data_IF_281386743564
#
_entry.id   IF_281386743564
#
_cell.length_a   1.000
_cell.length_b   1.000
_cell.length_c   1.000
_cell.angle_alpha   90.00
_cell.angle_beta   90.00
_cell.angle_gamma   90.00
#
_symmetry.space_group_name_H-M   'P 1'
#
loop_
_entity.id
_entity.type
_entity.pdbx_description
1 polymer ?
2 non-polymer ?
3 non-polymer ?
4 water ?
#
# COMPACT_ATOMS: atom_id res chain seq x y z
N UNK A 4 -2.38 -29.53 10.52
CA UNK A 4 -2.64 -28.07 10.81
C UNK A 4 -2.88 -27.32 9.49
N UNK A 5 -4.13 -26.91 9.18
CA UNK A 5 -4.48 -26.45 7.84
C UNK A 5 -3.80 -25.11 7.50
N UNK A 6 -3.61 -24.84 6.21
CA UNK A 6 -3.03 -23.55 5.78
C UNK A 6 -4.14 -22.52 5.78
N UNK A 7 -3.86 -21.28 6.19
CA UNK A 7 -4.90 -20.30 6.29
C UNK A 7 -5.37 -19.79 4.94
N UNK A 8 -6.63 -19.33 4.92
CA UNK A 8 -7.31 -18.73 3.74
C UNK A 8 -7.32 -17.22 3.90
N UNK A 9 -7.16 -16.75 5.13
CA UNK A 9 -7.19 -15.31 5.49
C UNK A 9 -6.27 -15.07 6.69
N UNK A 10 -5.57 -13.94 6.67
CA UNK A 10 -4.71 -13.50 7.79
C UNK A 10 -5.17 -12.10 8.16
N UNK A 11 -4.78 -11.66 9.33
CA UNK A 11 -4.93 -10.24 9.70
C UNK A 11 -3.55 -9.61 9.77
N UNK A 12 -3.51 -8.37 9.29
CA UNK A 12 -2.29 -7.56 9.21
C UNK A 12 -2.54 -6.26 9.96
N UNK A 13 -1.63 -5.93 10.84
CA UNK A 13 -1.57 -4.62 11.52
C UNK A 13 -0.55 -3.77 10.76
N UNK A 14 -0.96 -2.53 10.45
CA UNK A 14 -0.10 -1.48 9.89
C UNK A 14 -0.05 -0.36 10.92
N UNK A 15 1.16 0.05 11.33
CA UNK A 15 1.30 1.26 12.15
C UNK A 15 2.20 2.27 11.48
N UNK A 16 1.87 3.53 11.58
CA UNK A 16 2.76 4.60 11.15
C UNK A 16 2.85 5.61 12.29
N UNK A 17 4.08 5.99 12.61
CA UNK A 17 4.27 6.99 13.67
C UNK A 17 5.49 7.83 13.38
N UNK A 18 5.31 9.13 13.28
CA UNK A 18 6.45 10.07 13.24
C UNK A 18 6.74 10.38 14.70
N UNK A 19 7.88 9.92 15.16
CA UNK A 19 8.24 9.94 16.59
C UNK A 19 8.84 11.31 16.98
N UNK A 20 9.04 12.21 16.05
CA UNK A 20 9.52 13.56 16.42
C UNK A 20 10.88 13.54 17.11
N UNK A 21 11.71 12.56 16.76
CA UNK A 21 13.11 12.45 17.26
C UNK A 21 13.12 12.38 18.79
N UNK A 22 12.08 11.80 19.39
CA UNK A 22 12.01 11.58 20.86
C UNK A 22 11.82 10.11 21.12
N UNK A 23 12.36 9.60 22.23
CA UNK A 23 12.08 8.23 22.59
C UNK A 23 10.61 8.06 22.96
N UNK A 24 10.09 6.86 22.78
CA UNK A 24 8.68 6.62 23.09
C UNK A 24 8.46 6.59 24.58
N UNK A 25 7.19 6.67 25.00
CA UNK A 25 6.86 6.45 26.39
C UNK A 25 6.98 4.96 26.73
N UNK A 26 6.85 4.63 28.02
CA UNK A 26 7.12 3.24 28.46
C UNK A 26 6.03 2.29 27.94
N UNK A 27 4.82 2.76 27.73
CA UNK A 27 3.70 1.91 27.28
C UNK A 27 3.16 2.43 25.94
N UNK A 28 3.17 1.55 24.93
CA UNK A 28 2.64 1.92 23.59
C UNK A 28 1.64 0.85 23.15
N UNK A 29 1.17 -0.01 24.07
CA UNK A 29 0.23 -1.07 23.70
C UNK A 29 -1.06 -0.61 23.01
N UNK A 30 -1.53 0.61 23.31
CA UNK A 30 -2.77 1.17 22.73
C UNK A 30 -2.65 1.23 21.21
N UNK A 31 -1.44 1.42 20.69
CA UNK A 31 -1.19 1.45 19.24
C UNK A 31 -1.53 0.09 18.63
N UNK A 32 -0.96 -0.97 19.18
CA UNK A 32 -1.09 -2.33 18.60
C UNK A 32 -2.47 -2.91 18.88
N UNK A 33 -3.18 -2.36 19.84
CA UNK A 33 -4.58 -2.75 20.14
C UNK A 33 -5.59 -1.94 19.32
N UNK A 34 -5.16 -0.99 18.49
CA UNK A 34 -6.10 -0.18 17.69
C UNK A 34 -7.12 0.51 18.62
N UNK A 35 -6.62 1.17 19.67
CA UNK A 35 -7.43 1.91 20.68
C UNK A 35 -7.15 3.41 20.54
N UNK A 36 -8.22 4.21 20.65
CA UNK A 36 -8.10 5.66 20.67
C UNK A 36 -9.27 6.23 19.93
N UNK A 37 -9.00 7.02 18.90
CA UNK A 37 -10.01 7.69 18.06
C UNK A 37 -10.15 6.96 16.73
N UNK A 38 -11.30 7.13 16.08
CA UNK A 38 -11.52 6.64 14.73
C UNK A 38 -12.25 5.34 14.77
N UNK A 39 -11.92 4.47 13.82
CA UNK A 39 -12.50 3.12 13.69
C UNK A 39 -11.61 2.17 14.48
N UNK A 40 -12.02 1.84 15.71
CA UNK A 40 -11.19 1.14 16.68
C UNK A 40 -11.60 -0.34 16.78
N UNK A 41 -10.71 -1.11 17.34
CA UNK A 41 -10.85 -2.56 17.45
C UNK A 41 -11.62 -2.90 18.75
N UNK A 42 -12.49 -3.89 18.64
CA UNK A 42 -13.33 -4.30 19.78
C UNK A 42 -12.46 -4.88 20.89
N UNK A 43 -12.78 -4.55 22.14
CA UNK A 43 -12.04 -5.05 23.34
C UNK A 43 -11.96 -6.58 23.37
N UNK A 44 -12.98 -7.23 22.87
CA UNK A 44 -13.06 -8.72 22.92
C UNK A 44 -11.95 -9.35 22.07
N UNK A 45 -11.26 -8.57 21.23
CA UNK A 45 -10.18 -9.07 20.36
C UNK A 45 -8.82 -8.78 20.95
N UNK A 46 -8.70 -8.15 22.11
CA UNK A 46 -7.38 -7.63 22.56
C UNK A 46 -6.32 -8.71 22.68
N UNK A 47 -6.68 -9.94 23.05
CA UNK A 47 -5.64 -10.98 23.24
C UNK A 47 -5.36 -11.73 21.95
N UNK A 48 -6.13 -11.49 20.88
CA UNK A 48 -6.00 -12.24 19.60
C UNK A 48 -4.88 -11.57 18.83
N UNK A 49 -3.77 -12.27 18.57
CA UNK A 49 -2.67 -11.64 17.87
C UNK A 49 -3.04 -11.48 16.40
N UNK A 50 -2.60 -10.39 15.78
CA UNK A 50 -2.58 -10.32 14.32
C UNK A 50 -1.53 -11.29 13.83
N UNK A 51 -1.65 -11.74 12.59
CA UNK A 51 -0.68 -12.64 11.97
C UNK A 51 0.65 -11.94 11.68
N UNK A 52 0.56 -10.72 11.18
CA UNK A 52 1.73 -9.91 10.76
C UNK A 52 1.53 -8.49 11.32
N UNK A 53 2.58 -7.91 11.89
CA UNK A 53 2.61 -6.51 12.35
C UNK A 53 3.66 -5.79 11.54
N UNK A 54 3.31 -4.71 10.86
CA UNK A 54 4.24 -3.89 10.08
C UNK A 54 4.24 -2.54 10.70
N UNK A 55 5.41 -2.08 11.13
CA UNK A 55 5.56 -0.85 11.95
C UNK A 55 6.46 0.13 11.23
N UNK A 56 5.89 1.24 10.72
CA UNK A 56 6.63 2.28 10.03
C UNK A 56 6.83 3.42 10.98
N UNK A 57 8.07 3.86 11.13
CA UNK A 57 8.39 5.09 11.90
C UNK A 57 9.12 6.08 11.02
N UNK A 58 8.94 7.32 11.38
CA UNK A 58 9.67 8.47 10.81
C UNK A 58 10.24 9.29 11.95
N UNK A 59 11.33 9.99 11.67
CA UNK A 59 12.02 10.76 12.75
C UNK A 59 12.25 9.84 13.95
N UNK A 60 12.68 8.61 13.68
CA UNK A 60 12.91 7.57 14.70
C UNK A 60 14.32 7.74 15.25
N UNK A 61 14.45 8.06 16.56
CA UNK A 61 15.79 8.32 17.16
C UNK A 61 16.46 7.05 17.69
N UNK A 62 15.78 5.92 17.69
CA UNK A 62 16.24 4.68 18.34
C UNK A 62 17.13 3.89 17.40
N UNK A 63 17.99 3.06 17.96
CA UNK A 63 18.64 2.03 17.15
C UNK A 63 17.62 0.97 16.77
N UNK A 64 17.94 0.16 15.78
CA UNK A 64 17.11 -1.00 15.41
C UNK A 64 16.92 -1.88 16.63
N UNK A 65 18.02 -2.20 17.33
CA UNK A 65 17.94 -3.08 18.50
C UNK A 65 16.98 -2.50 19.55
N UNK A 66 17.14 -1.26 19.90
CA UNK A 66 16.30 -0.59 20.91
C UNK A 66 14.83 -0.67 20.50
N UNK A 67 14.52 -0.36 19.25
CA UNK A 67 13.11 -0.37 18.82
C UNK A 67 12.55 -1.79 18.78
N UNK A 68 13.30 -2.75 18.24
CA UNK A 68 12.88 -4.16 18.23
C UNK A 68 12.54 -4.65 19.62
N UNK A 69 13.41 -4.33 20.60
CA UNK A 69 13.19 -4.66 22.03
C UNK A 69 11.79 -4.20 22.44
N UNK A 70 11.53 -2.91 22.22
CA UNK A 70 10.26 -2.27 22.63
C UNK A 70 9.10 -2.92 21.93
N UNK A 71 9.23 -3.12 20.63
CA UNK A 71 8.09 -3.70 19.88
C UNK A 71 7.78 -5.11 20.37
N UNK A 72 8.79 -5.97 20.40
CA UNK A 72 8.56 -7.38 20.79
C UNK A 72 7.99 -7.48 22.21
N UNK A 73 8.53 -6.69 23.15
CA UNK A 73 8.03 -6.62 24.55
C UNK A 73 6.53 -6.28 24.52
N UNK A 74 6.18 -5.23 23.78
CA UNK A 74 4.79 -4.69 23.73
C UNK A 74 3.85 -5.79 23.20
N UNK A 75 4.23 -6.48 22.13
CA UNK A 75 3.38 -7.55 21.58
C UNK A 75 3.30 -8.73 22.55
N UNK A 76 4.43 -9.12 23.16
CA UNK A 76 4.46 -10.24 24.15
C UNK A 76 3.52 -9.90 25.31
N UNK A 77 3.53 -8.65 25.78
CA UNK A 77 2.62 -8.22 26.86
C UNK A 77 1.14 -8.36 26.44
N UNK A 78 0.80 -7.95 25.21
CA UNK A 78 -0.60 -8.02 24.73
C UNK A 78 -1.03 -9.47 24.55
N UNK A 79 -0.21 -10.25 23.86
CA UNK A 79 -0.65 -11.51 23.22
C UNK A 79 -0.08 -12.74 23.91
N UNK A 80 0.93 -12.58 24.74
CA UNK A 80 1.74 -13.70 25.33
C UNK A 80 2.41 -14.52 24.23
N UNK A 81 2.62 -13.93 23.04
CA UNK A 81 3.36 -14.58 21.91
C UNK A 81 4.64 -13.82 21.71
N UNK A 82 5.74 -14.54 21.50
CA UNK A 82 7.03 -14.00 21.12
C UNK A 82 7.13 -13.95 19.60
N UNK A 83 7.01 -12.75 19.05
CA UNK A 83 6.97 -12.60 17.57
C UNK A 83 8.36 -12.77 16.98
N UNK A 84 8.40 -13.31 15.75
CA UNK A 84 9.66 -13.44 15.00
C UNK A 84 9.86 -12.20 14.13
N UNK A 85 11.09 -11.75 14.03
CA UNK A 85 11.44 -10.61 13.16
C UNK A 85 11.58 -11.10 11.72
N UNK A 86 10.73 -10.69 10.79
CA UNK A 86 10.79 -11.03 9.35
C UNK A 86 11.84 -10.15 8.71
N UNK A 87 11.78 -8.84 8.96
CA UNK A 87 12.68 -7.88 8.32
C UNK A 87 12.66 -6.59 9.08
N UNK A 88 13.77 -5.88 8.98
CA UNK A 88 13.86 -4.50 9.49
C UNK A 88 14.75 -3.75 8.52
N UNK A 89 14.38 -2.54 8.15
CA UNK A 89 15.19 -1.75 7.23
C UNK A 89 15.03 -0.28 7.59
N UNK A 90 16.14 0.43 7.63
CA UNK A 90 16.18 1.84 8.02
C UNK A 90 16.91 2.66 6.98
N UNK A 91 16.35 3.78 6.57
CA UNK A 91 17.04 4.83 5.77
C UNK A 91 17.00 6.05 6.64
N UNK A 92 18.14 6.57 7.05
CA UNK A 92 18.20 7.75 7.90
C UNK A 92 17.38 7.47 9.14
N UNK A 93 16.31 8.20 9.34
CA UNK A 93 15.42 8.03 10.51
C UNK A 93 14.04 7.51 10.10
N UNK A 94 13.95 6.88 8.93
CA UNK A 94 12.73 6.24 8.38
C UNK A 94 12.93 4.75 8.51
N UNK A 95 12.01 4.04 9.14
CA UNK A 95 12.27 2.62 9.46
C UNK A 95 11.01 1.80 9.25
N UNK A 96 11.23 0.58 8.84
CA UNK A 96 10.14 -0.41 8.77
C UNK A 96 10.54 -1.66 9.50
N UNK A 97 9.62 -2.21 10.31
CA UNK A 97 9.82 -3.49 11.02
C UNK A 97 8.67 -4.39 10.67
N UNK A 98 8.93 -5.61 10.26
CA UNK A 98 7.89 -6.64 10.06
C UNK A 98 8.09 -7.74 11.07
N UNK A 99 7.04 -8.04 11.82
CA UNK A 99 7.03 -9.13 12.80
C UNK A 99 5.90 -10.08 12.47
N UNK A 100 6.11 -11.36 12.68
CA UNK A 100 5.05 -12.36 12.39
C UNK A 100 4.98 -13.39 13.49
N UNK A 101 3.79 -13.98 13.66
CA UNK A 101 3.60 -15.15 14.56
C UNK A 101 4.68 -16.17 14.26
N UNK A 102 5.20 -16.88 15.28
CA UNK A 102 6.18 -17.94 15.00
C UNK A 102 5.69 -19.06 14.10
N UNK A 103 4.41 -19.36 14.16
CA UNK A 103 3.79 -20.43 13.33
C UNK A 103 3.87 -20.08 11.84
N UNK A 104 4.15 -18.82 11.48
CA UNK A 104 4.25 -18.38 10.08
C UNK A 104 5.66 -18.44 9.53
N UNK A 105 6.63 -18.81 10.37
CA UNK A 105 8.05 -18.65 10.00
C UNK A 105 8.36 -19.45 8.71
N UNK A 106 7.76 -20.63 8.58
CA UNK A 106 7.99 -21.54 7.42
C UNK A 106 6.89 -21.33 6.36
N UNK A 107 6.13 -20.23 6.45
CA UNK A 107 5.17 -19.80 5.40
C UNK A 107 5.70 -18.57 4.68
N UNK A 108 6.71 -17.94 5.23
CA UNK A 108 7.27 -16.65 4.76
C UNK A 108 8.56 -16.94 4.05
N UNK A 109 8.71 -16.42 2.86
CA UNK A 109 9.95 -16.56 2.09
C UNK A 109 10.15 -15.39 1.16
N UNK A 110 11.25 -15.37 0.43
CA UNK A 110 11.52 -14.35 -0.61
C UNK A 110 11.41 -12.98 0.04
N UNK A 111 12.09 -12.77 1.15
CA UNK A 111 12.05 -11.47 1.84
C UNK A 111 12.95 -10.52 1.09
N UNK A 112 12.42 -9.36 0.70
CA UNK A 112 13.20 -8.26 0.06
C UNK A 112 13.05 -6.98 0.88
N UNK A 113 14.10 -6.15 0.88
CA UNK A 113 14.06 -4.80 1.48
C UNK A 113 14.68 -3.84 0.50
N UNK A 114 14.22 -2.61 0.53
CA UNK A 114 14.86 -1.57 -0.30
C UNK A 114 14.51 -0.19 0.25
N UNK A 115 15.18 0.82 -0.24
CA UNK A 115 14.83 2.20 0.13
C UNK A 115 14.97 3.06 -1.12
N UNK A 116 14.34 4.20 -1.08
CA UNK A 116 14.48 5.25 -2.09
C UNK A 116 14.69 6.56 -1.38
N UNK A 117 15.71 7.32 -1.76
CA UNK A 117 15.99 8.67 -1.31
C UNK A 117 15.37 9.63 -2.28
N UNK A 118 14.51 10.53 -1.81
CA UNK A 118 13.84 11.45 -2.77
C UNK A 118 14.60 12.77 -2.87
N UNK A 119 14.28 13.61 -3.85
CA UNK A 119 14.88 14.96 -3.88
C UNK A 119 16.22 14.99 -4.61
N UNK A 120 16.83 16.18 -4.70
CA UNK A 120 18.14 16.44 -5.39
C UNK A 120 18.83 17.53 -4.57
N UNK A 121 20.11 17.36 -4.26
CA UNK A 121 20.99 18.34 -3.56
C UNK A 121 20.34 18.80 -2.24
N UNK A 122 19.91 20.07 -2.14
CA UNK A 122 19.14 20.70 -1.03
C UNK A 122 18.15 19.71 -0.39
N UNK A 123 17.37 19.03 -1.25
CA UNK A 123 16.18 18.23 -0.87
C UNK A 123 16.52 16.73 -0.79
N UNK A 124 17.78 16.33 -1.04
CA UNK A 124 18.24 14.94 -0.78
C UNK A 124 18.94 14.93 0.57
N UNK A 125 18.43 14.12 1.51
CA UNK A 125 19.21 13.79 2.72
C UNK A 125 18.35 13.47 3.92
N UNK A 126 17.03 13.68 3.83
CA UNK A 126 16.25 13.07 4.93
C UNK A 126 14.91 12.42 4.57
N UNK A 127 14.36 12.70 3.39
CA UNK A 127 13.02 12.19 2.98
C UNK A 127 13.22 10.99 2.05
N UNK A 128 12.22 10.11 2.02
CA UNK A 128 12.25 8.96 1.15
C UNK A 128 11.39 7.89 1.69
N UNK A 129 11.73 6.67 1.36
CA UNK A 129 10.90 5.52 1.73
C UNK A 129 11.72 4.29 1.98
N UNK A 130 11.19 3.42 2.82
CA UNK A 130 11.75 2.06 2.99
C UNK A 130 10.63 1.09 2.69
N UNK A 131 10.97 -0.11 2.27
CA UNK A 131 9.95 -1.11 2.02
C UNK A 131 10.43 -2.51 2.24
N UNK A 132 9.46 -3.38 2.42
CA UNK A 132 9.68 -4.81 2.61
C UNK A 132 8.68 -5.55 1.74
N UNK A 133 9.07 -6.63 1.12
CA UNK A 133 8.15 -7.61 0.52
C UNK A 133 8.52 -9.04 0.85
N UNK A 134 7.52 -9.89 0.78
CA UNK A 134 7.77 -11.32 0.96
C UNK A 134 6.56 -12.07 0.44
N UNK A 135 6.75 -13.37 0.29
CA UNK A 135 5.66 -14.30 -0.03
C UNK A 135 5.16 -14.86 1.28
N UNK A 136 3.87 -14.97 1.42
CA UNK A 136 3.20 -15.68 2.50
C UNK A 136 2.45 -16.79 1.82
N UNK A 137 2.96 -18.01 1.90
CA UNK A 137 2.47 -19.13 1.05
C UNK A 137 2.31 -18.65 -0.42
N UNK A 138 1.12 -18.70 -1.02
CA UNK A 138 0.96 -18.37 -2.45
C UNK A 138 0.74 -16.90 -2.70
N UNK A 139 0.80 -16.07 -1.65
CA UNK A 139 0.35 -14.66 -1.72
C UNK A 139 1.56 -13.76 -1.56
N UNK A 140 1.71 -12.77 -2.43
CA UNK A 140 2.82 -11.79 -2.32
C UNK A 140 2.31 -10.56 -1.56
N UNK A 141 3.11 -10.05 -0.65
CA UNK A 141 2.77 -8.90 0.22
C UNK A 141 3.89 -7.88 0.09
N UNK A 142 3.54 -6.63 -0.11
CA UNK A 142 4.48 -5.51 -0.14
C UNK A 142 4.07 -4.42 0.83
N UNK A 143 5.06 -3.74 1.42
CA UNK A 143 4.82 -2.74 2.45
C UNK A 143 5.77 -1.61 2.22
N UNK A 144 5.26 -0.39 2.19
CA UNK A 144 6.07 0.84 1.93
C UNK A 144 5.79 1.80 3.06
N UNK A 145 6.84 2.28 3.72
CA UNK A 145 6.78 3.40 4.67
C UNK A 145 7.50 4.57 4.05
N UNK A 146 6.78 5.64 3.74
CA UNK A 146 7.41 6.82 3.14
C UNK A 146 7.24 8.02 4.07
N UNK A 147 8.26 8.86 4.11
CA UNK A 147 8.26 10.18 4.76
C UNK A 147 8.40 11.18 3.62
N UNK A 148 7.31 11.82 3.21
CA UNK A 148 7.34 12.71 2.03
C UNK A 148 7.64 14.15 2.47
N UNK A 149 7.85 14.99 1.47
CA UNK A 149 8.25 16.38 1.69
C UNK A 149 7.22 17.07 2.56
N UNK A 150 7.68 17.92 3.50
CA UNK A 150 6.80 18.66 4.43
C UNK A 150 6.38 19.98 3.81
N UNK A 151 5.41 20.60 4.46
CA UNK A 151 5.00 21.97 4.18
C UNK A 151 3.73 22.04 3.39
N UNK A 152 2.81 22.91 3.83
CA UNK A 152 1.50 23.02 3.18
C UNK A 152 1.57 23.36 1.69
N UNK A 153 2.62 24.10 1.29
CA UNK A 153 2.73 24.66 -0.08
C UNK A 153 3.30 23.61 -1.05
N UNK A 154 3.75 22.45 -0.55
CA UNK A 154 4.54 21.49 -1.35
C UNK A 154 3.79 20.23 -1.74
N UNK A 155 2.50 20.32 -1.98
CA UNK A 155 1.78 19.09 -2.38
C UNK A 155 2.32 18.49 -3.69
N UNK A 156 2.73 19.32 -4.66
CA UNK A 156 3.21 18.78 -5.95
C UNK A 156 4.56 18.08 -5.74
N UNK A 157 5.37 18.55 -4.79
CA UNK A 157 6.63 17.84 -4.43
C UNK A 157 6.29 16.47 -3.84
N UNK A 158 5.31 16.42 -2.94
CA UNK A 158 4.91 15.11 -2.39
C UNK A 158 4.48 14.19 -3.51
N UNK A 159 3.71 14.72 -4.45
CA UNK A 159 3.25 13.85 -5.56
C UNK A 159 4.47 13.32 -6.35
N UNK A 160 5.47 14.17 -6.56
CA UNK A 160 6.70 13.76 -7.26
C UNK A 160 7.44 12.72 -6.42
N UNK A 161 7.47 12.93 -5.11
CA UNK A 161 8.14 11.95 -4.20
C UNK A 161 7.47 10.58 -4.37
N UNK A 162 6.14 10.56 -4.36
CA UNK A 162 5.35 9.32 -4.56
C UNK A 162 5.79 8.64 -5.87
N UNK A 163 5.84 9.39 -6.97
CA UNK A 163 6.16 8.74 -8.26
C UNK A 163 7.60 8.21 -8.23
N UNK A 164 8.54 8.97 -7.67
CA UNK A 164 9.93 8.43 -7.58
C UNK A 164 9.97 7.15 -6.75
N UNK A 165 9.27 7.10 -5.62
CA UNK A 165 9.29 5.90 -4.75
C UNK A 165 8.70 4.71 -5.55
N UNK A 166 7.55 4.98 -6.17
CA UNK A 166 6.79 4.01 -6.99
C UNK A 166 7.71 3.41 -8.06
N UNK A 167 8.49 4.26 -8.72
CA UNK A 167 9.33 3.85 -9.86
C UNK A 167 10.56 3.08 -9.38
N UNK A 168 11.17 3.51 -8.28
CA UNK A 168 12.57 3.11 -8.02
C UNK A 168 12.69 2.13 -6.87
N UNK A 169 11.62 1.91 -6.11
CA UNK A 169 11.72 0.97 -5.01
C UNK A 169 11.71 -0.45 -5.59
N UNK A 170 12.76 -1.20 -5.34
CA UNK A 170 12.98 -2.53 -5.96
C UNK A 170 12.60 -3.65 -5.02
N UNK A 171 11.31 -3.97 -5.02
CA UNK A 171 10.80 -5.05 -4.18
C UNK A 171 10.14 -6.11 -5.05
N UNK A 172 9.88 -7.28 -4.48
CA UNK A 172 9.11 -8.32 -5.14
C UNK A 172 9.92 -9.00 -6.22
N UNK A 173 9.21 -9.66 -7.15
CA UNK A 173 9.85 -10.58 -8.13
C UNK A 173 10.50 -9.80 -9.27
N UNK A 174 11.82 -9.82 -9.25
CA UNK A 174 12.58 -9.05 -10.28
C UNK A 174 12.25 -9.55 -11.70
N UNK A 175 11.72 -10.73 -11.92
CA UNK A 175 11.30 -11.23 -13.27
C UNK A 175 10.10 -10.44 -13.79
N UNK A 176 9.38 -9.75 -12.89
CA UNK A 176 8.25 -8.88 -13.30
C UNK A 176 8.78 -7.55 -13.82
N UNK A 177 9.66 -7.59 -14.81
CA UNK A 177 10.50 -6.44 -15.20
C UNK A 177 9.68 -5.26 -15.67
N UNK A 178 8.54 -5.41 -16.37
CA UNK A 178 7.78 -4.24 -16.79
C UNK A 178 7.00 -3.56 -15.68
N UNK A 179 6.93 -4.20 -14.52
CA UNK A 179 5.97 -3.78 -13.48
C UNK A 179 6.68 -3.12 -12.32
N UNK A 180 6.10 -2.04 -11.85
CA UNK A 180 6.53 -1.34 -10.62
C UNK A 180 5.86 -1.99 -9.40
N UNK A 181 6.14 -1.44 -8.23
CA UNK A 181 5.57 -2.06 -7.01
C UNK A 181 4.04 -2.01 -6.99
N UNK A 182 3.41 -1.08 -7.74
CA UNK A 182 1.92 -1.00 -7.74
C UNK A 182 1.29 -2.17 -8.49
N UNK A 183 2.06 -3.08 -9.08
CA UNK A 183 1.55 -4.28 -9.76
C UNK A 183 2.22 -5.55 -9.25
N UNK A 184 3.23 -5.52 -8.40
CA UNK A 184 4.00 -6.76 -8.08
C UNK A 184 3.35 -7.61 -6.99
N UNK A 185 2.39 -7.07 -6.24
CA UNK A 185 1.93 -7.76 -5.03
C UNK A 185 0.44 -8.01 -5.05
N UNK A 186 0.05 -9.14 -4.49
CA UNK A 186 -1.37 -9.43 -4.24
C UNK A 186 -1.98 -8.31 -3.38
N UNK A 187 -1.26 -7.92 -2.33
CA UNK A 187 -1.68 -6.84 -1.43
C UNK A 187 -0.46 -5.93 -1.25
N UNK A 188 -0.63 -4.62 -1.49
CA UNK A 188 0.42 -3.60 -1.25
C UNK A 188 -0.13 -2.61 -0.25
N UNK A 189 0.56 -2.38 0.84
CA UNK A 189 0.20 -1.37 1.87
C UNK A 189 1.23 -0.26 1.77
N UNK A 190 0.75 0.97 1.64
CA UNK A 190 1.63 2.14 1.54
C UNK A 190 1.18 3.13 2.64
N UNK A 191 2.08 3.46 3.54
CA UNK A 191 1.77 4.23 4.74
C UNK A 191 2.93 5.15 5.02
N UNK A 192 2.75 6.01 6.00
CA UNK A 192 3.82 6.89 6.45
C UNK A 192 3.35 8.25 6.86
N UNK A 193 4.34 9.12 7.10
CA UNK A 193 4.08 10.56 7.18
C UNK A 193 4.10 11.10 5.77
N UNK A 194 2.96 11.00 5.13
CA UNK A 194 2.80 11.45 3.74
C UNK A 194 2.77 12.97 3.68
N UNK A 195 2.48 13.63 4.78
CA UNK A 195 2.70 15.08 4.94
C UNK A 195 1.72 15.94 4.14
N UNK A 196 0.63 15.38 3.64
CA UNK A 196 -0.43 16.22 3.02
C UNK A 196 -1.21 16.94 4.13
N UNK A 197 -1.62 18.17 3.84
CA UNK A 197 -2.16 19.11 4.84
C UNK A 197 -3.61 19.45 4.49
N UNK A 198 -4.27 20.02 5.49
CA UNK A 198 -5.62 20.61 5.32
C UNK A 198 -5.37 22.00 4.77
N UNK A 199 -5.76 22.23 3.51
CA UNK A 199 -5.44 23.49 2.77
C UNK A 199 -6.57 24.49 3.02
N UNK A 200 -6.52 25.17 4.16
CA UNK A 200 -7.42 26.26 4.54
C UNK A 200 -6.52 27.41 4.89
N UNK A 201 -7.06 28.65 4.87
CA UNK A 201 -6.22 29.80 5.19
C UNK A 201 -5.69 29.73 6.62
N UNK A 202 -4.47 30.24 6.85
CA UNK A 202 -3.77 30.13 8.16
C UNK A 202 -4.54 30.88 9.24
N UNK A 203 -5.31 31.91 8.87
CA UNK A 203 -6.12 32.72 9.82
C UNK A 203 -7.43 31.99 10.17
N UNK A 204 -7.70 30.83 9.56
CA UNK A 204 -8.77 29.91 10.02
C UNK A 204 -8.28 28.89 11.08
N UNK A 205 -7.06 29.02 11.59
CA UNK A 205 -6.47 28.06 12.52
C UNK A 205 -7.41 27.81 13.68
N UNK A 206 -7.94 28.86 14.33
CA UNK A 206 -8.69 28.65 15.56
C UNK A 206 -10.03 28.05 15.19
N UNK A 207 -10.58 28.41 14.04
CA UNK A 207 -11.83 27.81 13.55
C UNK A 207 -11.62 26.31 13.36
N UNK A 208 -10.49 25.93 12.77
CA UNK A 208 -10.19 24.48 12.57
C UNK A 208 -10.12 23.73 13.92
N UNK A 209 -9.45 24.33 14.88
CA UNK A 209 -9.32 23.76 16.23
C UNK A 209 -10.70 23.53 16.84
N UNK A 210 -11.61 24.50 16.71
CA UNK A 210 -12.95 24.36 17.31
C UNK A 210 -13.74 23.26 16.56
N UNK A 211 -13.57 23.12 15.24
CA UNK A 211 -14.22 22.01 14.51
C UNK A 211 -13.71 20.65 15.04
N UNK A 212 -12.40 20.56 15.26
CA UNK A 212 -11.79 19.34 15.83
C UNK A 212 -12.35 19.03 17.22
N UNK A 213 -12.48 20.03 18.08
CA UNK A 213 -13.03 19.82 19.43
C UNK A 213 -14.50 19.33 19.37
N UNK A 214 -15.22 19.72 18.32
CA UNK A 214 -16.62 19.30 18.09
C UNK A 214 -16.68 17.96 17.37
N UNK A 215 -15.53 17.35 17.06
CA UNK A 215 -15.48 16.13 16.23
C UNK A 215 -16.25 16.29 14.93
N UNK A 216 -16.14 17.45 14.30
CA UNK A 216 -16.78 17.79 13.03
C UNK A 216 -15.67 17.88 12.00
N UNK A 217 -15.39 16.76 11.35
CA UNK A 217 -14.22 16.68 10.44
C UNK A 217 -14.59 16.93 9.00
N UNK A 218 -15.87 17.04 8.64
CA UNK A 218 -16.26 17.02 7.20
C UNK A 218 -15.69 18.23 6.45
N UNK A 219 -15.78 19.43 6.99
CA UNK A 219 -15.31 20.65 6.30
C UNK A 219 -13.77 20.70 6.31
N UNK A 220 -13.12 19.88 7.15
CA UNK A 220 -11.64 19.81 7.10
C UNK A 220 -11.24 18.77 6.03
N UNK A 221 -11.85 17.57 6.07
CA UNK A 221 -11.48 16.49 5.12
C UNK A 221 -11.72 16.97 3.68
N UNK A 222 -12.73 17.79 3.44
CA UNK A 222 -12.99 18.30 2.07
C UNK A 222 -11.83 19.17 1.59
N UNK A 223 -10.90 19.59 2.45
CA UNK A 223 -9.72 20.37 2.05
C UNK A 223 -8.43 19.58 2.25
N UNK A 224 -8.53 18.31 2.62
CA UNK A 224 -7.31 17.47 2.82
C UNK A 224 -6.66 17.27 1.46
N UNK A 225 -5.38 17.62 1.37
CA UNK A 225 -4.71 17.58 0.08
C UNK A 225 -4.61 16.18 -0.48
N UNK A 226 -4.43 15.17 0.36
CA UNK A 226 -4.31 13.82 -0.18
C UNK A 226 -5.66 13.39 -0.80
N UNK A 227 -6.76 13.60 -0.13
CA UNK A 227 -8.10 13.27 -0.70
C UNK A 227 -8.31 14.08 -1.99
N UNK A 228 -7.94 15.36 -2.05
CA UNK A 228 -8.26 16.15 -3.27
C UNK A 228 -7.33 15.72 -4.36
N UNK A 229 -6.03 15.54 -4.08
CA UNK A 229 -5.10 15.12 -5.12
C UNK A 229 -5.48 13.74 -5.67
N UNK A 230 -5.93 12.81 -4.80
CA UNK A 230 -6.38 11.47 -5.23
C UNK A 230 -7.62 11.61 -6.13
N UNK A 231 -8.58 12.47 -5.75
CA UNK A 231 -9.83 12.64 -6.53
C UNK A 231 -9.47 13.18 -7.92
N UNK A 232 -8.43 14.00 -8.03
CA UNK A 232 -7.99 14.60 -9.31
C UNK A 232 -6.99 13.70 -10.01
N UNK A 233 -6.73 12.49 -9.49
CA UNK A 233 -5.89 11.48 -10.14
C UNK A 233 -4.45 12.00 -10.25
N UNK A 234 -3.98 12.78 -9.27
CA UNK A 234 -2.60 13.34 -9.27
C UNK A 234 -1.64 12.42 -8.52
N UNK A 235 -2.15 11.47 -7.71
CA UNK A 235 -1.29 10.66 -6.82
C UNK A 235 -2.10 9.48 -6.33
N UNK A 236 -1.44 8.40 -6.00
CA UNK A 236 -2.08 7.22 -5.41
C UNK A 236 -3.23 6.69 -6.27
N UNK A 237 -3.07 6.73 -7.57
CA UNK A 237 -4.14 6.19 -8.45
C UNK A 237 -4.32 4.71 -8.16
N UNK A 238 -5.57 4.32 -7.98
CA UNK A 238 -6.01 2.91 -7.78
C UNK A 238 -5.66 2.39 -6.41
N UNK A 239 -5.34 3.27 -5.47
CA UNK A 239 -5.23 2.89 -4.04
C UNK A 239 -6.52 3.21 -3.32
N UNK A 240 -6.74 2.51 -2.21
CA UNK A 240 -7.90 2.67 -1.30
C UNK A 240 -7.41 3.28 0.02
N UNK A 241 -8.28 4.03 0.69
CA UNK A 241 -8.05 4.47 2.07
C UNK A 241 -9.39 4.37 2.77
N UNK A 242 -9.38 3.89 4.02
CA UNK A 242 -10.58 3.84 4.88
C UNK A 242 -10.98 5.27 5.25
N UNK A 243 -12.28 5.53 5.40
CA UNK A 243 -12.76 6.85 5.80
C UNK A 243 -12.06 7.23 7.10
N UNK A 244 -11.64 8.50 7.17
CA UNK A 244 -11.01 9.08 8.37
C UNK A 244 -12.05 9.59 9.34
N UNK A 245 -12.02 9.07 10.56
CA UNK A 245 -13.02 9.43 11.59
C UNK A 245 -12.30 9.79 12.88
N UNK A 246 -11.00 10.11 12.81
CA UNK A 246 -10.15 10.49 13.94
C UNK A 246 -9.67 11.93 13.67
N UNK A 247 -9.32 12.63 14.72
CA UNK A 247 -8.80 13.99 14.63
C UNK A 247 -7.47 14.03 13.91
N UNK A 248 -7.17 15.14 13.27
CA UNK A 248 -5.82 15.35 12.73
C UNK A 248 -4.73 14.93 13.71
N UNK A 249 -3.69 14.26 13.16
CA UNK A 249 -2.66 13.62 13.98
C UNK A 249 -1.42 14.49 14.11
N UNK A 250 -1.46 15.69 13.58
CA UNK A 250 -0.33 16.65 13.58
C UNK A 250 -0.96 18.04 13.58
N UNK A 251 -0.36 19.08 14.18
CA UNK A 251 0.86 19.10 14.95
C UNK A 251 0.51 19.37 16.41
N UNK A 252 0.83 18.48 17.30
CA UNK A 252 0.46 18.60 18.74
C UNK A 252 1.61 19.20 19.53
N UNK A 253 1.27 19.93 20.57
CA UNK A 253 2.24 20.15 21.67
C UNK A 253 2.59 18.80 22.30
N UNK A 254 3.85 18.53 22.57
CA UNK A 254 4.26 17.28 23.22
C UNK A 254 3.76 17.19 24.66
N UNK A 255 3.52 15.98 25.13
CA UNK A 255 3.25 15.58 26.54
C UNK A 255 1.77 15.82 26.89
N UNK A 256 0.99 16.36 25.98
CA UNK A 256 -0.49 16.39 26.09
C UNK A 256 -1.07 16.05 24.73
N UNK A 257 -2.39 15.87 24.57
CA UNK A 257 -3.04 15.97 23.23
C UNK A 257 -4.05 17.11 23.25
N UNK A 258 -3.96 18.00 24.24
CA UNK A 258 -5.00 19.05 24.42
C UNK A 258 -4.77 20.24 23.49
N UNK A 259 -3.59 20.35 22.88
CA UNK A 259 -3.19 21.54 22.13
C UNK A 259 -2.55 21.16 20.79
N UNK A 260 -3.08 21.76 19.76
CA UNK A 260 -2.45 21.86 18.44
C UNK A 260 -1.51 23.05 18.43
N UNK A 261 -0.27 22.82 18.04
CA UNK A 261 0.80 23.84 17.94
C UNK A 261 0.96 24.17 16.47
N UNK A 262 0.27 25.18 16.00
CA UNK A 262 0.21 25.47 14.56
C UNK A 262 0.98 26.73 14.15
N UNK A 263 1.28 27.62 15.11
CA UNK A 263 1.85 28.96 14.83
C UNK A 263 3.26 28.83 14.25
N UNK A 264 3.66 29.79 13.42
CA UNK A 264 5.01 29.80 12.83
C UNK A 264 6.01 30.12 13.94
N UNK A 265 7.14 29.43 13.90
CA UNK A 265 8.24 29.56 14.88
C UNK A 265 9.56 29.44 14.13
N UNK A 266 10.67 29.95 14.70
CA UNK A 266 11.97 29.72 14.03
C UNK A 266 12.19 28.21 13.79
N UNK A 267 11.81 27.37 14.76
CA UNK A 267 11.99 25.90 14.70
C UNK A 267 11.22 25.31 13.51
N UNK A 268 10.18 25.99 13.02
CA UNK A 268 9.41 25.46 11.84
C UNK A 268 9.81 26.16 10.56
N UNK A 269 10.93 26.91 10.51
CA UNK A 269 11.23 27.68 9.32
C UNK A 269 10.20 28.78 9.08
N UNK A 270 9.62 29.29 10.14
CA UNK A 270 8.55 30.31 10.06
C UNK A 270 7.39 29.83 9.19
N UNK A 271 7.06 28.54 9.30
CA UNK A 271 5.92 27.89 8.60
C UNK A 271 4.80 27.62 9.60
N UNK A 272 3.57 27.84 9.17
CA UNK A 272 2.37 27.41 9.90
C UNK A 272 2.21 25.92 9.65
N UNK A 273 1.76 25.23 10.68
CA UNK A 273 1.39 23.80 10.60
C UNK A 273 -0.05 23.66 11.09
N UNK A 274 -0.99 24.07 10.26
CA UNK A 274 -2.41 23.87 10.60
C UNK A 274 -2.65 22.39 10.82
N UNK A 275 -3.56 22.03 11.73
CA UNK A 275 -3.90 20.63 11.99
C UNK A 275 -4.21 19.88 10.71
N UNK A 276 -3.55 18.74 10.58
CA UNK A 276 -3.53 17.96 9.35
C UNK A 276 -3.49 16.47 9.62
N UNK A 277 -4.00 15.73 8.66
CA UNK A 277 -3.87 14.26 8.64
C UNK A 277 -2.61 13.86 7.86
N UNK A 278 -1.46 14.13 8.48
CA UNK A 278 -0.18 13.80 7.82
C UNK A 278 0.07 12.29 7.71
N UNK A 279 -0.52 11.49 8.59
CA UNK A 279 -0.08 10.11 8.90
C UNK A 279 -1.15 9.15 8.43
N UNK A 280 -0.85 8.36 7.41
CA UNK A 280 -1.91 7.72 6.62
C UNK A 280 -1.56 6.29 6.26
N UNK A 281 -2.58 5.49 5.99
CA UNK A 281 -2.41 4.11 5.51
C UNK A 281 -3.32 3.94 4.31
N UNK A 282 -2.75 3.52 3.21
CA UNK A 282 -3.47 3.22 1.97
C UNK A 282 -3.11 1.84 1.50
N UNK A 283 -3.91 1.23 0.65
CA UNK A 283 -3.56 -0.09 0.13
C UNK A 283 -4.08 -0.26 -1.28
N UNK A 284 -3.54 -1.23 -1.95
CA UNK A 284 -3.96 -1.64 -3.30
C UNK A 284 -3.81 -3.14 -3.35
N UNK A 285 -4.89 -3.83 -3.63
CA UNK A 285 -4.88 -5.29 -3.78
C UNK A 285 -5.35 -5.67 -5.18
N UNK A 286 -4.90 -6.79 -5.69
CA UNK A 286 -5.32 -7.28 -7.01
C UNK A 286 -6.84 -7.42 -7.02
N UNK A 287 -7.43 -7.29 -8.23
CA UNK A 287 -8.88 -7.37 -8.35
C UNK A 287 -9.49 -8.65 -7.78
N UNK A 288 -10.57 -8.49 -7.03
CA UNK A 288 -11.42 -9.58 -6.49
C UNK A 288 -10.65 -10.42 -5.49
N UNK A 289 -9.62 -9.85 -4.86
CA UNK A 289 -9.00 -10.51 -3.70
C UNK A 289 -9.62 -9.88 -2.44
N UNK A 290 -9.97 -10.71 -1.48
CA UNK A 290 -10.53 -10.23 -0.20
C UNK A 290 -9.53 -9.32 0.50
N UNK A 291 -9.96 -8.12 0.82
CA UNK A 291 -9.20 -7.22 1.72
C UNK A 291 -10.23 -6.33 2.38
N UNK A 292 -10.30 -6.33 3.67
CA UNK A 292 -11.27 -5.52 4.44
C UNK A 292 -10.52 -4.80 5.55
N UNK A 293 -10.63 -3.48 5.58
CA UNK A 293 -10.09 -2.68 6.70
C UNK A 293 -10.96 -2.88 7.94
N UNK A 294 -10.34 -3.34 9.02
CA UNK A 294 -11.02 -3.62 10.31
C UNK A 294 -10.89 -2.43 11.28
N UNK A 295 -9.84 -1.62 11.13
CA UNK A 295 -9.60 -0.48 12.04
C UNK A 295 -8.79 0.56 11.28
N UNK A 296 -9.01 1.80 11.64
CA UNK A 296 -8.23 2.92 11.09
C UNK A 296 -8.41 4.08 12.04
N UNK A 297 -7.37 4.42 12.77
CA UNK A 297 -7.53 5.39 13.84
C UNK A 297 -6.23 5.89 14.40
N UNK A 298 -6.26 6.65 15.45
CA UNK A 298 -5.04 7.21 16.06
C UNK A 298 -5.10 6.97 17.56
N UNK A 299 -3.96 6.86 18.20
CA UNK A 299 -3.95 6.70 19.66
C UNK A 299 -4.12 8.08 20.28
N UNK A 300 -4.59 8.04 21.52
CA UNK A 300 -4.84 9.26 22.33
C UNK A 300 -3.86 9.41 23.49
N UNK A 301 -3.13 8.35 23.84
CA UNK A 301 -2.35 8.25 25.09
C UNK A 301 -0.85 8.18 24.85
N UNK A 302 -0.36 8.37 23.62
CA UNK A 302 1.08 8.32 23.30
C UNK A 302 1.44 9.74 22.85
N UNK A 303 2.18 10.49 23.68
CA UNK A 303 2.25 11.97 23.59
C UNK A 303 3.69 12.48 23.51
N UNK A 304 4.67 11.61 23.24
CA UNK A 304 6.10 12.03 23.21
C UNK A 304 6.42 12.82 21.94
N UNK A 305 5.64 12.60 20.88
CA UNK A 305 5.87 13.24 19.60
C UNK A 305 4.85 14.36 19.34
N UNK A 306 5.13 15.17 18.34
CA UNK A 306 4.17 16.16 17.83
C UNK A 306 3.18 15.48 16.87
N UNK A 307 3.39 14.22 16.53
CA UNK A 307 2.38 13.39 15.85
C UNK A 307 1.82 12.35 16.77
N UNK A 308 0.56 11.96 16.61
CA UNK A 308 0.03 10.74 17.22
C UNK A 308 0.23 9.58 16.26
N UNK A 309 0.51 8.39 16.82
CA UNK A 309 0.52 7.16 16.04
C UNK A 309 -0.82 6.89 15.37
N UNK A 310 -0.75 6.28 14.22
CA UNK A 310 -1.91 5.82 13.46
C UNK A 310 -1.82 4.33 13.29
N UNK A 311 -2.94 3.67 13.42
CA UNK A 311 -3.05 2.23 13.21
C UNK A 311 -4.10 1.93 12.14
N UNK A 312 -3.88 0.86 11.42
CA UNK A 312 -4.91 0.28 10.55
C UNK A 312 -4.74 -1.23 10.59
N UNK A 313 -5.84 -1.94 10.56
CA UNK A 313 -5.76 -3.42 10.48
C UNK A 313 -6.65 -3.92 9.37
N UNK A 314 -6.23 -5.05 8.78
CA UNK A 314 -6.85 -5.62 7.60
C UNK A 314 -7.02 -7.11 7.75
N UNK A 315 -8.12 -7.64 7.24
CA UNK A 315 -8.29 -9.08 6.95
C UNK A 315 -8.00 -9.27 5.46
N UNK A 316 -6.96 -10.05 5.11
CA UNK A 316 -6.46 -10.18 3.75
C UNK A 316 -6.53 -11.65 3.33
N UNK A 317 -7.10 -11.89 2.17
CA UNK A 317 -7.12 -13.22 1.56
C UNK A 317 -5.73 -13.68 1.19
N UNK A 318 -5.46 -14.96 1.48
CA UNK A 318 -4.20 -15.61 1.14
C UNK A 318 -4.53 -16.97 0.53
N UNK A 319 -3.59 -17.46 -0.22
CA UNK A 319 -3.73 -18.76 -0.92
C UNK A 319 -2.59 -19.65 -0.48
N UNK A 320 -2.78 -20.95 -0.70
CA UNK A 320 -1.81 -22.01 -0.32
C UNK A 320 -0.67 -22.04 -1.33
N UNK A 321 0.42 -22.75 -1.00
CA UNK A 321 1.51 -23.10 -1.94
C UNK A 321 1.14 -24.41 -2.64
N UNK A 322 0.32 -24.34 -3.69
CA UNK A 322 -0.31 -25.47 -4.40
C UNK A 322 0.68 -26.40 -5.13
N UNK A 323 0.51 -27.71 -4.91
CA UNK A 323 1.21 -28.82 -5.62
C UNK A 323 0.13 -29.71 -6.29
N UNK A 324 0.34 -30.03 -7.56
CA UNK A 324 -0.41 -31.12 -8.23
C UNK A 324 0.57 -32.19 -8.72
N UNK A 325 0.01 -33.24 -9.32
CA UNK A 325 0.77 -34.35 -9.94
C UNK A 325 1.62 -33.77 -11.07
N UNK A 326 1.09 -32.71 -11.73
CA UNK A 326 1.70 -32.02 -12.90
C UNK A 326 2.50 -30.81 -12.38
N UNK A 327 1.97 -29.59 -12.46
CA UNK A 327 2.68 -28.39 -12.00
C UNK A 327 2.77 -28.35 -10.48
N UNK A 328 3.78 -27.71 -9.84
CA UNK A 328 4.93 -27.10 -10.55
C UNK A 328 5.93 -28.07 -11.20
N UNK A 329 6.63 -27.58 -12.23
CA UNK A 329 7.66 -28.29 -13.00
C UNK A 329 7.21 -28.79 -14.33
N UNK A 330 5.95 -28.50 -14.67
CA UNK A 330 5.37 -28.83 -15.99
C UNK A 330 4.04 -28.07 -16.13
N UNK A 331 3.43 -28.13 -17.31
CA UNK A 331 2.08 -27.57 -17.57
C UNK A 331 1.03 -28.64 -17.20
N UNK A 332 -0.24 -28.24 -17.10
CA UNK A 332 -1.38 -29.17 -16.89
C UNK A 332 -2.32 -28.98 -18.08
N UNK A 333 -2.15 -29.79 -19.12
CA UNK A 333 -2.82 -29.63 -20.43
C UNK A 333 -4.34 -29.45 -20.24
N UNK A 334 -4.89 -29.79 -19.06
CA UNK A 334 -6.34 -29.63 -18.80
C UNK A 334 -6.69 -28.15 -18.54
N UNK A 335 -5.69 -27.28 -18.41
CA UNK A 335 -5.88 -25.83 -18.22
C UNK A 335 -5.52 -25.01 -19.44
N UNK A 336 -6.28 -23.94 -19.71
CA UNK A 336 -5.89 -22.92 -20.72
C UNK A 336 -6.61 -21.59 -20.46
N UNK A 337 -5.92 -20.52 -20.83
CA UNK A 337 -6.48 -19.15 -20.80
C UNK A 337 -6.42 -18.57 -22.21
N UNK A 338 -7.59 -18.24 -22.76
CA UNK A 338 -7.72 -17.60 -24.09
C UNK A 338 -8.24 -16.18 -23.92
N UNK A 339 -7.62 -15.25 -24.66
CA UNK A 339 -8.08 -13.85 -24.85
C UNK A 339 -8.75 -13.73 -26.23
N UNK A 340 -9.98 -13.22 -26.25
CA UNK A 340 -10.76 -12.99 -27.49
C UNK A 340 -10.95 -11.50 -27.67
N UNK A 341 -10.79 -11.00 -28.90
CA UNK A 341 -11.34 -9.67 -29.29
C UNK A 341 -10.74 -8.62 -28.34
N UNK A 342 -9.46 -8.69 -28.10
CA UNK A 342 -8.83 -7.78 -27.11
C UNK A 342 -8.30 -6.54 -27.84
N UNK A 343 -8.43 -5.39 -27.19
CA UNK A 343 -7.76 -4.19 -27.69
C UNK A 343 -7.31 -3.29 -26.54
N UNK A 344 -6.19 -2.65 -26.81
CA UNK A 344 -5.61 -1.63 -25.90
C UNK A 344 -5.97 -0.28 -26.49
N UNK A 345 -6.38 0.64 -25.64
CA UNK A 345 -6.58 2.07 -26.00
C UNK A 345 -5.47 2.82 -25.27
N UNK A 346 -4.60 3.51 -25.99
CA UNK A 346 -3.43 4.18 -25.37
C UNK A 346 -3.49 5.68 -25.60
N UNK A 347 -3.10 6.44 -24.60
CA UNK A 347 -3.03 7.92 -24.65
C UNK A 347 -1.81 8.41 -25.43
N UNK A 348 -0.88 7.56 -25.79
CA UNK A 348 0.37 7.94 -26.52
C UNK A 348 0.12 8.60 -27.89
N UNK A 349 1.04 9.48 -28.27
CA UNK A 349 1.10 10.09 -29.62
C UNK A 349 1.98 9.23 -30.53
N UNK A 350 2.77 8.32 -29.95
CA UNK A 350 3.72 7.43 -30.67
C UNK A 350 2.96 6.62 -31.74
N UNK A 351 3.68 6.16 -32.77
CA UNK A 351 3.08 5.29 -33.82
C UNK A 351 3.94 4.03 -34.04
N UNK A 352 4.77 3.61 -33.07
CA UNK A 352 5.37 2.25 -33.06
C UNK A 352 4.24 1.19 -33.11
N UNK A 353 4.56 -0.01 -33.57
CA UNK A 353 3.79 -1.23 -33.28
C UNK A 353 3.99 -1.59 -31.79
N UNK A 354 3.02 -2.30 -31.26
CA UNK A 354 3.00 -2.75 -29.85
C UNK A 354 2.77 -4.25 -29.80
N UNK A 355 3.31 -4.88 -28.76
CA UNK A 355 3.08 -6.28 -28.38
C UNK A 355 2.75 -6.35 -26.91
N UNK A 356 2.15 -7.45 -26.50
CA UNK A 356 1.83 -7.67 -25.07
C UNK A 356 2.79 -8.64 -24.44
N UNK A 357 2.96 -8.52 -23.14
CA UNK A 357 3.54 -9.59 -22.29
C UNK A 357 2.54 -9.93 -21.21
N UNK A 358 2.33 -11.24 -21.04
CA UNK A 358 1.47 -11.81 -19.99
C UNK A 358 2.39 -12.41 -18.94
N UNK A 359 2.31 -11.92 -17.70
CA UNK A 359 3.11 -12.44 -16.58
C UNK A 359 2.18 -12.98 -15.50
N UNK A 360 2.51 -14.14 -14.99
CA UNK A 360 1.74 -14.71 -13.87
C UNK A 360 2.49 -15.87 -13.27
N UNK A 361 2.37 -16.02 -11.95
CA UNK A 361 2.89 -17.17 -11.18
C UNK A 361 2.25 -18.47 -11.68
N UNK A 362 1.08 -18.40 -12.32
CA UNK A 362 0.40 -19.62 -12.85
C UNK A 362 1.04 -20.07 -14.18
N UNK A 363 2.00 -19.32 -14.72
CA UNK A 363 2.73 -19.68 -15.97
C UNK A 363 4.17 -20.07 -15.65
N UNK A 364 4.78 -20.92 -16.46
CA UNK A 364 6.19 -21.31 -16.20
C UNK A 364 7.09 -20.12 -16.45
N UNK A 365 6.75 -19.28 -17.42
CA UNK A 365 7.42 -18.02 -17.73
C UNK A 365 6.49 -17.11 -18.54
N UNK A 366 6.88 -15.85 -18.62
CA UNK A 366 5.99 -14.86 -19.24
C UNK A 366 5.85 -15.18 -20.74
N UNK A 367 4.78 -14.66 -21.30
CA UNK A 367 4.41 -14.95 -22.72
C UNK A 367 4.31 -13.65 -23.47
N UNK A 368 4.95 -13.59 -24.64
CA UNK A 368 5.03 -12.40 -25.52
C UNK A 368 4.15 -12.62 -26.75
N UNK A 369 3.17 -11.75 -26.96
CA UNK A 369 2.21 -11.82 -28.09
C UNK A 369 2.93 -11.36 -29.36
N UNK A 370 2.23 -11.61 -30.48
CA UNK A 370 2.49 -10.95 -31.78
C UNK A 370 2.15 -9.46 -31.63
N UNK A 371 2.65 -8.66 -32.55
CA UNK A 371 2.27 -7.23 -32.63
C UNK A 371 0.79 -7.10 -32.92
N UNK A 372 0.13 -6.10 -32.35
CA UNK A 372 -1.26 -5.79 -32.64
C UNK A 372 -1.39 -4.93 -33.89
N UNK A 373 -2.62 -4.66 -34.29
CA UNK A 373 -2.96 -3.80 -35.45
C UNK A 373 -3.39 -2.43 -34.95
N UNK A 374 -2.62 -1.39 -35.28
CA UNK A 374 -2.89 0.00 -34.86
C UNK A 374 -4.01 0.56 -35.74
N UNK A 375 -5.01 1.14 -35.11
CA UNK A 375 -6.06 1.94 -35.79
C UNK A 375 -6.11 3.28 -35.07
N UNK A 376 -6.64 4.30 -35.73
CA UNK A 376 -6.99 5.64 -35.17
C UNK A 376 -8.37 5.54 -34.50
N UNK A 377 -8.46 5.82 -33.20
CA UNK A 377 -9.73 6.04 -32.47
C UNK A 377 -10.39 7.37 -32.87
N UNK A 378 -11.71 7.47 -32.73
CA UNK A 378 -12.53 8.64 -33.17
C UNK A 378 -11.99 9.93 -32.54
N UNK A 379 -11.78 9.94 -31.21
CA UNK A 379 -11.42 11.17 -30.43
C UNK A 379 -9.88 11.28 -30.33
N UNK A 380 -9.13 10.84 -31.35
CA UNK A 380 -7.69 11.13 -31.53
C UNK A 380 -6.73 10.01 -31.07
N UNK A 381 -7.22 8.98 -30.36
CA UNK A 381 -6.39 8.06 -29.52
C UNK A 381 -5.76 6.92 -30.34
N UNK A 382 -4.89 6.14 -29.73
CA UNK A 382 -4.36 4.94 -30.42
C UNK A 382 -5.10 3.70 -29.91
N UNK A 383 -5.68 2.94 -30.84
CA UNK A 383 -6.34 1.65 -30.52
C UNK A 383 -5.47 0.58 -31.13
N UNK A 384 -5.02 -0.34 -30.30
CA UNK A 384 -4.19 -1.47 -30.75
C UNK A 384 -5.05 -2.73 -30.67
N UNK A 385 -5.33 -3.34 -31.83
CA UNK A 385 -6.25 -4.52 -31.92
C UNK A 385 -5.43 -5.79 -31.94
N UNK A 386 -5.81 -6.76 -31.13
CA UNK A 386 -5.13 -8.07 -31.08
C UNK A 386 -5.95 -9.18 -31.73
N UNK A 387 -7.22 -8.92 -31.96
CA UNK A 387 -8.18 -9.88 -32.53
C UNK A 387 -8.23 -11.17 -31.72
N UNK A 388 -7.96 -12.28 -32.41
CA UNK A 388 -7.99 -13.66 -31.87
C UNK A 388 -6.59 -14.22 -32.07
N UNK A 389 -5.61 -13.31 -32.20
CA UNK A 389 -4.19 -13.61 -32.50
C UNK A 389 -3.41 -13.96 -31.21
N UNK A 390 -3.94 -13.63 -30.02
CA UNK A 390 -3.16 -13.73 -28.74
C UNK A 390 -2.84 -15.19 -28.43
N UNK A 391 -1.62 -15.47 -27.92
CA UNK A 391 -1.19 -16.84 -27.63
C UNK A 391 -2.08 -17.46 -26.55
N UNK A 392 -2.36 -18.76 -26.65
CA UNK A 392 -3.16 -19.47 -25.61
C UNK A 392 -2.23 -19.73 -24.42
N UNK A 393 -2.61 -19.31 -23.21
CA UNK A 393 -1.71 -19.40 -22.03
C UNK A 393 -1.94 -20.75 -21.36
N UNK A 394 -0.85 -21.38 -20.97
CA UNK A 394 -0.83 -22.78 -20.47
C UNK A 394 -0.44 -22.73 -19.01
N UNK A 395 -1.42 -22.77 -18.08
CA UNK A 395 -1.10 -22.71 -16.67
C UNK A 395 -0.48 -24.04 -16.23
N UNK A 396 0.27 -23.95 -15.13
CA UNK A 396 1.07 -25.06 -14.54
C UNK A 396 0.13 -26.03 -13.82
N UNK A 397 -1.02 -25.53 -13.41
CA UNK A 397 -2.01 -26.29 -12.61
C UNK A 397 -3.40 -25.97 -13.16
N UNK A 398 -4.27 -26.95 -13.33
CA UNK A 398 -5.58 -26.77 -14.02
C UNK A 398 -6.69 -26.75 -12.98
N UNK A 399 -6.39 -27.16 -11.76
CA UNK A 399 -7.39 -27.29 -10.69
C UNK A 399 -8.04 -25.92 -10.54
N UNK A 400 -9.38 -25.82 -10.64
CA UNK A 400 -10.09 -24.53 -10.50
C UNK A 400 -9.92 -23.91 -9.12
N UNK A 401 -9.73 -24.69 -8.06
CA UNK A 401 -9.46 -24.14 -6.70
C UNK A 401 -8.16 -23.31 -6.69
N UNK A 402 -7.27 -23.63 -7.59
CA UNK A 402 -6.02 -22.85 -7.73
C UNK A 402 -6.25 -21.77 -8.79
N UNK A 403 -6.68 -22.16 -9.99
CA UNK A 403 -6.57 -21.24 -11.16
C UNK A 403 -7.48 -20.02 -10.98
N UNK A 404 -8.66 -20.18 -10.40
CA UNK A 404 -9.65 -19.09 -10.29
C UNK A 404 -9.11 -18.04 -9.29
N UNK A 405 -8.12 -18.37 -8.47
CA UNK A 405 -7.54 -17.40 -7.53
C UNK A 405 -6.33 -16.68 -8.12
N UNK A 406 -6.00 -16.90 -9.38
CA UNK A 406 -4.78 -16.30 -9.95
C UNK A 406 -5.10 -15.00 -10.66
N UNK A 407 -4.03 -14.35 -11.09
CA UNK A 407 -4.10 -13.07 -11.83
C UNK A 407 -3.10 -13.06 -12.97
N UNK A 408 -3.46 -12.36 -14.04
CA UNK A 408 -2.55 -12.14 -15.18
C UNK A 408 -2.19 -10.67 -15.22
N UNK A 409 -0.91 -10.35 -15.09
CA UNK A 409 -0.36 -9.01 -15.32
C UNK A 409 -0.14 -8.86 -16.82
N UNK A 410 -0.52 -7.70 -17.35
CA UNK A 410 -0.36 -7.38 -18.79
C UNK A 410 0.48 -6.13 -18.90
N UNK A 411 1.49 -6.19 -19.76
CA UNK A 411 2.27 -5.02 -20.20
C UNK A 411 2.08 -4.89 -21.71
N UNK A 412 1.87 -3.66 -22.15
CA UNK A 412 1.87 -3.36 -23.61
C UNK A 412 3.17 -2.62 -23.87
N UNK A 413 4.00 -3.19 -24.74
CA UNK A 413 5.38 -2.70 -25.00
C UNK A 413 5.54 -2.30 -26.46
N UNK A 414 6.35 -1.26 -26.66
CA UNK A 414 6.76 -0.79 -28.00
C UNK A 414 7.69 -1.82 -28.64
N UNK A 415 7.39 -2.21 -29.88
CA UNK A 415 8.30 -3.07 -30.69
C UNK A 415 9.63 -2.35 -30.92
N UNK A 416 9.64 -1.02 -31.02
CA UNK A 416 10.84 -0.22 -31.37
C UNK A 416 11.79 -0.14 -30.17
N UNK A 417 11.28 0.00 -28.95
CA UNK A 417 12.12 0.31 -27.77
C UNK A 417 12.04 -0.79 -26.71
N UNK A 418 11.04 -1.68 -26.80
CA UNK A 418 10.72 -2.71 -25.77
C UNK A 418 10.40 -2.05 -24.42
N UNK A 419 10.05 -0.91 -24.44
CA UNK A 419 9.66 -0.22 -23.18
C UNK A 419 8.15 -0.38 -22.99
N UNK A 420 7.69 -0.59 -21.73
CA UNK A 420 6.23 -0.65 -21.41
C UNK A 420 5.61 0.73 -21.51
N UNK A 421 4.49 0.78 -22.21
CA UNK A 421 3.65 1.98 -22.27
C UNK A 421 2.47 1.86 -21.31
N UNK A 422 2.23 0.68 -20.74
CA UNK A 422 1.10 0.50 -19.83
C UNK A 422 1.11 -0.88 -19.22
N UNK A 423 0.70 -0.93 -17.95
CA UNK A 423 0.64 -2.14 -17.15
C UNK A 423 -0.73 -2.23 -16.51
N UNK A 424 -1.25 -3.42 -16.39
CA UNK A 424 -2.51 -3.67 -15.68
C UNK A 424 -2.62 -5.12 -15.24
N UNK A 425 -3.78 -5.49 -14.72
CA UNK A 425 -3.96 -6.79 -14.09
C UNK A 425 -5.40 -7.27 -14.29
N UNK A 426 -5.51 -8.54 -14.65
CA UNK A 426 -6.80 -9.24 -14.88
C UNK A 426 -6.96 -10.36 -13.86
N UNK A 427 -8.06 -10.38 -13.13
CA UNK A 427 -8.36 -11.52 -12.22
C UNK A 427 -8.92 -12.70 -13.05
N UNK A 428 -8.55 -13.91 -12.63
CA UNK A 428 -9.16 -15.15 -13.18
C UNK A 428 -10.33 -15.62 -12.30
N UNK A 429 -10.76 -14.81 -11.33
CA UNK A 429 -11.94 -15.10 -10.46
C UNK A 429 -13.20 -14.84 -11.29
N UNK A 430 -13.48 -15.73 -12.25
CA UNK A 430 -14.55 -15.51 -13.25
C UNK A 430 -15.89 -16.03 -12.75
N UNK A 431 -16.95 -15.49 -13.31
CA UNK A 431 -18.33 -15.96 -13.04
C UNK A 431 -18.60 -17.34 -13.61
N UNK A 432 -17.82 -17.81 -14.54
CA UNK A 432 -18.04 -19.04 -15.33
C UNK A 432 -16.74 -19.48 -15.93
N UNK A 433 -16.56 -20.77 -16.17
CA UNK A 433 -15.48 -21.31 -17.01
C UNK A 433 -16.06 -21.75 -18.36
N UNK A 434 -15.19 -21.96 -19.33
CA UNK A 434 -15.55 -22.45 -20.68
C UNK A 434 -16.59 -21.48 -21.27
N UNK A 435 -16.53 -20.19 -20.92
CA UNK A 435 -17.56 -19.18 -21.27
C UNK A 435 -16.83 -17.88 -21.61
N UNK A 436 -17.15 -17.24 -22.74
CA UNK A 436 -16.52 -15.95 -23.10
C UNK A 436 -17.07 -14.90 -22.14
N UNK A 437 -16.18 -14.19 -21.44
CA UNK A 437 -16.61 -13.21 -20.44
C UNK A 437 -15.81 -11.92 -20.63
N UNK A 438 -16.43 -10.75 -20.42
CA UNK A 438 -15.70 -9.50 -20.55
C UNK A 438 -14.59 -9.40 -19.49
N UNK A 439 -13.46 -8.87 -19.93
CA UNK A 439 -12.34 -8.46 -19.02
C UNK A 439 -11.97 -7.01 -19.29
N UNK A 440 -11.33 -6.40 -18.30
CA UNK A 440 -10.99 -4.97 -18.34
C UNK A 440 -9.89 -4.73 -17.32
N UNK A 441 -8.91 -3.91 -17.70
CA UNK A 441 -8.05 -3.23 -16.69
C UNK A 441 -7.69 -1.86 -17.23
N UNK A 442 -7.59 -0.87 -16.36
CA UNK A 442 -6.84 0.33 -16.72
C UNK A 442 -5.38 -0.05 -16.92
N UNK A 443 -4.68 0.75 -17.70
CA UNK A 443 -3.23 0.62 -17.87
C UNK A 443 -2.60 1.86 -17.26
N UNK A 444 -1.50 1.66 -16.55
CA UNK A 444 -0.73 2.77 -16.01
C UNK A 444 0.73 2.59 -16.41
N UNK A 445 1.49 3.67 -16.31
CA UNK A 445 2.97 3.61 -16.43
C UNK A 445 3.52 4.65 -15.50
N UNK A 446 4.51 4.25 -14.69
CA UNK A 446 4.98 5.11 -13.58
C UNK A 446 3.78 5.54 -12.74
N UNK A 447 2.77 4.67 -12.63
CA UNK A 447 1.63 4.86 -11.73
C UNK A 447 0.65 5.87 -12.23
N UNK A 448 0.83 6.41 -13.44
CA UNK A 448 -0.17 7.32 -14.05
C UNK A 448 -0.93 6.63 -15.18
N UNK A 449 -2.18 7.05 -15.37
CA UNK A 449 -3.05 6.44 -16.38
C UNK A 449 -2.50 6.67 -17.80
N UNK A 450 -2.33 5.60 -18.55
CA UNK A 450 -1.84 5.69 -19.95
C UNK A 450 -2.80 5.04 -20.93
N UNK A 451 -3.87 4.41 -20.46
CA UNK A 451 -4.75 3.68 -21.39
C UNK A 451 -5.61 2.66 -20.69
N UNK A 452 -6.15 1.78 -21.49
CA UNK A 452 -7.06 0.70 -21.05
C UNK A 452 -6.84 -0.54 -21.87
N UNK A 453 -7.17 -1.68 -21.29
CA UNK A 453 -7.14 -2.98 -22.01
C UNK A 453 -8.46 -3.68 -21.72
N UNK A 454 -9.12 -4.09 -22.80
CA UNK A 454 -10.45 -4.73 -22.63
C UNK A 454 -10.60 -5.77 -23.71
N UNK A 455 -11.49 -6.71 -23.44
CA UNK A 455 -11.75 -7.79 -24.39
C UNK A 455 -12.55 -8.84 -23.68
N UNK A 456 -12.32 -10.08 -24.09
CA UNK A 456 -12.98 -11.23 -23.48
C UNK A 456 -11.95 -12.30 -23.15
N UNK A 457 -12.30 -13.10 -22.15
CA UNK A 457 -11.47 -14.24 -21.69
C UNK A 457 -12.35 -15.49 -21.77
N UNK A 458 -11.67 -16.63 -21.92
CA UNK A 458 -12.30 -17.97 -21.89
C UNK A 458 -11.31 -18.84 -21.08
N UNK A 459 -11.70 -19.27 -19.87
CA UNK A 459 -10.84 -20.03 -18.96
C UNK A 459 -11.31 -21.49 -18.91
N UNK A 460 -10.39 -22.40 -19.22
CA UNK A 460 -10.57 -23.87 -19.09
C UNK A 460 -9.85 -24.33 -17.82
N UNK A 461 -10.58 -24.96 -16.90
CA UNK A 461 -10.01 -25.61 -15.71
C UNK A 461 -10.27 -27.11 -15.87
N UNK A 462 -9.75 -27.93 -14.96
CA UNK A 462 -10.00 -29.39 -14.96
C UNK A 462 -11.46 -29.70 -14.63
N UNK A 463 -12.27 -28.75 -14.16
CA UNK A 463 -13.67 -29.07 -13.76
C UNK A 463 -14.69 -28.57 -14.80
X LIG B 1 -8.65 -5.69 28.20
X LIG B 1 -9.53 -5.99 30.16
X LIG B 1 -10.38 -6.93 26.88
X LIG B 1 -4.49 -2.44 28.14
X LIG B 1 -4.28 -3.86 27.64
X LIG B 1 -2.97 -4.33 27.57
X LIG B 1 -2.69 -5.61 27.13
X LIG B 1 -3.72 -6.44 26.73
X LIG B 1 -5.04 -5.99 26.79
X LIG B 1 -5.33 -4.70 27.24
X LIG B 1 -6.78 -4.20 27.30
X LIG B 1 -7.75 -5.28 27.13
X LIG B 1 -8.49 -5.44 29.51
X LIG B 1 -10.32 -6.59 29.30
X LIG B 1 -9.79 -6.40 28.08
X LIG C 1 -2.58 -14.80 -4.69
X LIG C 1 -2.82 -15.31 -3.30
X LIG C 1 -4.16 -14.27 -5.20
X LIG C 1 -2.41 -16.20 -5.79
X LIG D 1 1.05 -12.81 -10.01
X LIG D 1 0.82 -14.16 -10.66
X LIG D 1 2.75 -12.39 -10.36
X LIG D 1 0.36 -11.68 -11.12
X LIG E 1 -5.37 -2.21 -12.32
X LIG E 1 -4.00 -2.76 -11.91
X LIG E 1 -5.94 -1.17 -11.03
X LIG E 1 -6.54 -3.52 -12.14
#
# INVERSE_FOLDING_TARGET
SMEQPEPDMITIFIGTWNMGNAPPPKKITSWFLSKGQGKTRDDSADYIPHDIYVIGTQEDPLSEKEWLEILKHSLQEITSVTFKTVAIHTLWNIRIVVLAKPEHENRISHICTDNVKTGIANTLGNKGAVGVSFMFNGTSLGFVNSHLTSGSEKKLRRNQNYMNILRFLALGDKKLSPFNITHRFTHLFWFGDLNYRVDLPTWEAETIIQKIKQQQYADLLSHDQLLTERREQKVFLHFEEEEITFAPTYRFERLTRDKYAYTKQKATGMKYNLPSWCDRVLWKSYPLVHVVCQSYGSTSDIMTSDHSPVFATFEAGVTSQFVSKNGPGTVDSQGQIEFLRCYATLKTKSQTKFYLEFHSSCLESFVKSQEGENEEGSEGELVVKFGETLPKLKPIISDPEYLLDQHILISIKSSDSDESYGEGCIALRLEATETQLPIYTPLTHHGELTGHFQGEIKLQTSQ
WNA C10 N12 C15 C01 C02 C03 C04 C05 C06 C07 C08 N09 N11 N13 N14
DMS S O C1 C2
DMS S O C1 C2
DMS S O C1 C2
#
